data_IF_266393346286
#
_entry.id   IF_266393346286
#
_cell.length_a   1.000
_cell.length_b   1.000
_cell.length_c   1.000
_cell.angle_alpha   90.00
_cell.angle_beta   90.00
_cell.angle_gamma   90.00
#
_symmetry.space_group_name_H-M   'P 1'
#
loop_
_entity.id
_entity.type
_entity.pdbx_description
1 polymer ?
#
# COMPACT_ATOMS: atom_id res chain seq x y z
N UNK A 1 -1.37 7.77 -12.04
CA UNK A 1 -0.41 7.22 -10.75
C UNK A 1 0.62 6.23 -10.89
N UNK A 2 1.56 6.37 -9.81
CA UNK A 2 3.02 5.17 -10.20
C UNK A 2 3.16 4.53 -8.86
N UNK A 3 3.24 3.36 -9.08
CA UNK A 3 3.88 2.86 -8.20
C UNK A 3 5.35 3.40 -7.80
N UNK A 4 6.18 3.58 -6.49
CA UNK A 4 7.30 4.27 -6.32
C UNK A 4 8.00 3.26 -5.53
N UNK A 5 6.93 2.47 -4.68
CA UNK A 5 7.99 1.29 -3.87
C UNK A 5 7.23 0.35 -2.99
N UNK A 6 7.56 -0.97 -2.85
CA UNK A 6 6.72 -1.90 -2.54
C UNK A 6 7.80 -2.21 -1.30
N UNK A 7 7.29 -2.35 -0.16
CA UNK A 7 8.17 -3.17 0.83
C UNK A 7 7.68 -4.26 1.87
N UNK A 8 8.16 -4.79 2.69
CA UNK A 8 7.47 -5.99 3.13
C UNK A 8 8.54 -5.62 4.65
N UNK A 9 7.24 -6.01 5.45
CA UNK A 9 7.54 -5.20 7.34
C UNK A 9 7.20 -6.33 8.01
N UNK A 10 7.75 -6.47 9.19
CA UNK A 10 7.55 -7.71 10.34
C UNK A 10 6.85 -6.19 11.63
N UNK A 11 5.50 -6.63 12.11
CA UNK A 11 5.49 -5.79 12.75
C UNK A 11 4.32 -6.51 13.69
N UNK A 12 4.55 -6.73 14.64
CA UNK A 12 3.41 -7.58 16.29
C UNK A 12 3.48 -8.94 15.43
N UNK A 13 4.83 -9.47 15.14
CA UNK A 13 4.84 -10.96 14.49
C UNK A 13 4.06 -10.96 13.43
N UNK A 14 3.79 -10.13 12.40
CA UNK A 14 3.04 -10.54 10.95
C UNK A 14 3.86 -10.04 10.55
N UNK A 15 3.96 -9.98 8.89
CA UNK A 15 4.30 -9.18 7.88
C UNK A 15 2.98 -8.68 7.28
N UNK A 16 3.61 -7.22 6.72
CA UNK A 16 2.94 -6.61 5.95
C UNK A 16 3.64 -6.10 4.77
N UNK A 17 2.49 -5.73 3.65
CA UNK A 17 3.07 -5.18 2.59
C UNK A 17 2.77 -3.64 2.54
N UNK A 18 3.94 -2.86 2.16
CA UNK A 18 3.50 -1.38 2.38
C UNK A 18 3.89 -1.03 0.70
N UNK A 19 3.05 -0.42 0.25
CA UNK A 19 3.20 0.48 -1.15
C UNK A 19 3.42 1.62 -0.62
N UNK A 20 4.02 2.70 -1.37
CA UNK A 20 3.68 4.23 -1.87
C UNK A 20 3.63 4.09 -3.52
N UNK A 21 2.74 5.02 -4.09
CA UNK A 21 2.64 5.72 -4.66
C UNK A 21 2.09 7.27 -4.68
N UNK A 22 2.50 7.68 -6.16
CA UNK A 22 2.92 8.62 -6.53
C UNK A 22 1.51 9.07 -7.51
N UNK A 23 0.95 10.46 -7.32
CA UNK A 23 -0.22 11.03 -8.40
C UNK A 23 0.34 11.76 -9.24
N UNK A 24 -0.46 11.91 -10.18
CA UNK A 24 -0.07 13.07 -11.09
C UNK A 24 0.58 14.68 -10.59
N UNK A 25 0.30 14.54 -9.49
CA UNK A 25 0.38 16.30 -8.83
C UNK A 25 1.88 15.72 -7.74
N UNK A 26 2.27 14.84 -7.98
CA UNK A 26 3.24 14.68 -6.77
C UNK A 26 3.41 14.47 -5.90
N UNK A 27 1.70 14.49 -5.20
CA UNK A 27 1.83 14.08 -4.06
C UNK A 27 2.25 12.40 -3.90
N UNK A 28 2.55 11.90 -2.69
CA UNK A 28 2.72 10.54 -1.79
C UNK A 28 1.36 9.94 -1.25
N UNK A 29 0.97 8.71 -1.90
CA UNK A 29 0.45 8.22 -1.01
C UNK A 29 0.32 6.85 -0.78
N UNK A 30 0.24 6.61 0.77
CA UNK A 30 0.85 5.15 1.06
C UNK A 30 -0.07 3.93 1.27
N UNK A 31 -0.20 3.04 1.46
CA UNK A 31 -1.38 1.81 1.58
C UNK A 31 -0.48 0.50 2.16
N UNK A 32 -1.16 -0.11 2.92
CA UNK A 32 -0.46 -1.52 3.38
C UNK A 32 -1.67 -2.54 3.53
N UNK A 33 -1.35 -3.29 3.43
CA UNK A 33 -2.31 -4.88 4.20
C UNK A 33 -1.34 -5.93 4.77
N UNK A 34 -1.87 -6.59 5.33
CA UNK A 34 -1.36 -7.66 6.37
C UNK A 34 -0.97 -8.91 4.90
N UNK A 35 -0.03 -9.17 5.24
CA UNK A 35 0.26 -10.79 4.35
C UNK A 35 -0.07 -11.95 4.92
N UNK A 36 -1.22 -12.43 4.55
CA UNK A 36 -2.08 -13.78 5.02
C UNK A 36 -1.54 -14.78 4.53
N UNK A 37 -1.33 -14.84 2.87
CA UNK A 37 -1.07 -16.13 1.99
C UNK A 37 0.42 -16.32 1.07
N UNK A 38 0.01 -15.05 0.24
CA UNK A 38 0.88 -14.13 -0.61
C UNK A 38 1.06 -12.80 -0.71
N UNK A 39 2.84 -12.67 -0.46
CA UNK A 39 2.93 -11.35 -0.98
C UNK A 39 2.58 -10.54 -1.87
N UNK A 40 2.26 -10.76 -3.18
CA UNK A 40 1.21 -10.65 -4.50
C UNK A 40 -0.42 -9.89 -3.76
N UNK A 41 -0.77 -10.76 -3.35
CA UNK A 41 -2.12 -10.58 -2.55
C UNK A 41 -2.29 -9.09 -2.25
N UNK A 42 -1.47 -9.06 -0.97
CA UNK A 42 -1.31 -8.14 -0.06
C UNK A 42 -1.42 -6.98 -1.08
N UNK A 43 0.26 -6.93 -1.99
CA UNK A 43 0.23 -5.87 -2.46
C UNK A 43 -0.55 -5.17 -3.26
N UNK A 44 -1.39 -5.76 -3.99
CA UNK A 44 -2.65 -5.45 -4.39
C UNK A 44 -3.46 -4.77 -3.45
N UNK A 45 -3.79 -5.24 -2.53
CA UNK A 45 -4.48 -4.80 -1.57
C UNK A 45 -3.98 -3.53 -0.71
N UNK A 46 -3.11 -3.23 -0.36
CA UNK A 46 -1.97 -2.13 -0.04
C UNK A 46 -2.50 -1.25 -1.27
N UNK A 47 -2.57 -1.42 -2.46
CA UNK A 47 -2.25 -0.03 -4.06
C UNK A 47 -4.06 0.28 -3.30
N UNK A 48 -4.75 -0.51 -3.46
CA UNK A 48 -6.53 -0.58 -3.03
C UNK A 48 -6.10 0.53 -2.30
N UNK A 49 -6.12 0.14 -0.63
CA UNK A 49 -5.87 1.01 0.46
C UNK A 49 -5.37 2.33 0.33
N UNK A 50 -4.43 2.75 -1.08
CA UNK A 50 -3.63 3.92 -0.70
C UNK A 50 -4.60 4.63 -1.77
N UNK A 51 -4.97 4.23 -2.70
CA UNK A 51 -5.98 4.33 -3.67
C UNK A 51 -7.27 4.94 -2.72
N UNK A 52 -7.54 4.47 -2.24
CA UNK A 52 -8.69 4.72 -1.08
C UNK A 52 -9.03 6.16 -0.58
N UNK A 53 -7.49 5.98 0.28
CA UNK A 53 -6.98 6.86 0.81
C UNK A 53 -7.10 8.22 0.29
N UNK A 54 -7.13 8.11 -0.99
CA UNK A 54 -7.02 9.26 -2.45
C UNK A 54 -8.14 9.86 -2.28
N UNK A 55 -9.37 9.15 -2.41
CA UNK A 55 -10.56 9.38 -2.86
C UNK A 55 -11.87 9.46 -1.51
N UNK A 56 -11.16 9.14 -0.50
CA UNK A 56 -12.07 9.17 0.56
C UNK A 56 -11.88 10.42 1.22
N UNK A 57 -12.83 11.12 1.46
CA UNK A 57 -13.07 12.18 2.12
C UNK A 57 -13.79 12.62 3.41
N UNK A 58 -12.89 12.57 4.64
CA UNK A 58 -13.18 13.10 6.16
C UNK A 58 -13.43 14.15 6.68
#
# INVERSE_FOLDING_TARGET
>A
MKLIETRVVAVAQRQWALVVIGDSEGEMLAGNAAIYDMAEDAVIRAVLDAVNRRFVLY
#
